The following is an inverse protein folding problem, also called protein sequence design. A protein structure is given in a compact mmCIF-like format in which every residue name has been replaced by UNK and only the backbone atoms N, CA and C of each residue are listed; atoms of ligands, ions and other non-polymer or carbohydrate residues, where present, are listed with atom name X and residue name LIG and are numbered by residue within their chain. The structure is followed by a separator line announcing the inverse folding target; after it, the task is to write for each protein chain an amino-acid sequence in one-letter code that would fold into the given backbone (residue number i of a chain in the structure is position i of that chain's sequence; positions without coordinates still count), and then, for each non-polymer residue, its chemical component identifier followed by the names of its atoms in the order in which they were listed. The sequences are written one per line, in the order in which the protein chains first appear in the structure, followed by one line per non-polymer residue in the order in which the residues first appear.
data_IF_937830178882
#
_entry.id   IF_937830178882
#
_cell.length_a   1.000
_cell.length_b   1.000
_cell.length_c   1.000
_cell.angle_alpha   90.00
_cell.angle_beta   90.00
_cell.angle_gamma   90.00
#
_symmetry.space_group_name_H-M   'P 1'
#
loop_
_entity.id
_entity.type
_entity.pdbx_description
1 polymer ?
#
# COMPACT_ATOMS: atom_id res chain seq x y z
N UNK A 1 -12.40 -23.01 -8.19
CA UNK A 1 -13.48 -22.15 -7.15
C UNK A 1 -11.94 -22.01 -6.03
N UNK A 2 -10.89 -21.24 -6.04
CA UNK A 2 -9.77 -20.76 -4.67
C UNK A 2 -10.53 -20.36 -3.92
N UNK A 3 -10.96 -20.55 -2.80
CA UNK A 3 -10.41 -20.25 -1.66
C UNK A 3 -9.91 -19.16 -0.78
N UNK A 4 -9.96 -18.29 -0.35
CA UNK A 4 -9.36 -17.33 0.13
C UNK A 4 -8.45 -17.20 1.23
N UNK A 5 -7.39 -17.20 1.17
CA UNK A 5 -6.06 -17.99 1.70
C UNK A 5 -5.63 -16.27 3.13
N UNK A 6 -5.71 -17.38 4.40
CA UNK A 6 -5.52 -16.17 5.19
C UNK A 6 -4.98 -15.10 5.05
N UNK A 7 -4.76 -13.71 6.25
CA UNK A 7 -4.86 -12.47 6.23
C UNK A 7 -3.10 -12.89 6.43
N UNK A 8 -1.92 -12.18 5.90
CA UNK A 8 -0.79 -12.03 6.20
C UNK A 8 -0.56 -11.26 8.00
N UNK A 9 0.10 -12.27 8.46
CA UNK A 9 0.12 -11.74 9.77
C UNK A 9 1.56 -10.75 10.04
N UNK A 10 1.33 -10.71 11.29
CA UNK A 10 2.56 -9.47 11.83
C UNK A 10 2.12 -7.91 12.02
N UNK A 11 2.77 -7.02 12.78
CA UNK A 11 3.11 -5.44 13.08
C UNK A 11 1.69 -4.77 12.55
N UNK A 12 1.40 -5.65 11.41
CA UNK A 12 0.26 -4.51 10.82
C UNK A 12 -0.87 -5.25 10.72
N UNK A 13 -1.44 -5.63 11.65
CA UNK A 13 -2.91 -6.07 11.92
C UNK A 13 -3.92 -4.80 12.07
N UNK A 14 -3.57 -3.77 11.53
CA UNK A 14 -4.28 -2.89 11.43
C UNK A 14 -4.71 -1.89 9.74
N UNK A 15 -4.47 -1.07 10.32
CA UNK A 15 -4.68 -0.33 8.58
C UNK A 15 -3.20 0.15 8.12
N UNK A 16 -3.40 0.00 6.62
CA UNK A 16 -2.04 0.35 5.86
C UNK A 16 -1.96 1.52 5.48
N UNK A 17 -1.59 2.38 4.95
CA UNK A 17 -1.04 3.45 3.82
C UNK A 17 -0.17 2.58 3.18
N UNK A 18 -0.64 1.79 1.79
CA UNK A 18 0.01 1.48 0.89
C UNK A 18 1.26 1.49 0.46
N UNK A 19 1.85 2.85 -0.63
CA UNK A 19 2.64 3.26 -0.80
C UNK A 19 3.90 3.29 0.21
N UNK A 20 3.41 3.86 1.56
CA UNK A 20 4.40 4.46 2.53
C UNK A 20 4.64 2.56 3.16
N UNK A 21 3.69 2.06 3.63
CA UNK A 21 4.50 0.67 4.21
C UNK A 21 4.82 -0.11 3.57
N UNK A 22 4.49 -0.35 2.05
CA UNK A 22 4.56 -2.08 1.33
C UNK A 22 5.75 -1.62 -0.18
N UNK A 23 5.54 0.02 -0.47
CA UNK A 23 6.61 0.13 -1.54
C UNK A 23 8.15 0.32 -1.33
N UNK A 24 8.77 0.13 -1.42
CA UNK A 24 10.52 -0.61 -1.62
C UNK A 24 10.95 -1.21 -0.17
N UNK A 25 9.92 -2.19 -0.09
CA UNK A 25 10.07 -2.98 1.23
C UNK A 25 10.75 -4.01 0.56
N UNK A 26 11.54 -4.76 1.65
CA UNK A 26 12.40 -5.43 0.65
C UNK A 26 11.74 -6.96 1.03
N UNK A 27 11.94 -7.61 -0.08
CA UNK A 27 10.85 -9.17 0.06
C UNK A 27 12.05 -10.48 0.26
N UNK A 28 11.94 -11.09 1.28
CA UNK A 28 12.58 -12.40 1.90
C UNK A 28 11.79 -13.29 1.26
N UNK A 29 12.51 -14.26 1.48
CA UNK A 29 11.74 -15.52 1.25
C UNK A 29 11.59 -16.24 2.79
N UNK A 30 11.23 -17.73 2.28
CA UNK A 30 11.26 -18.65 3.62
C UNK A 30 12.16 -18.71 4.52
N UNK A 31 13.48 -18.84 3.34
CA UNK A 31 14.99 -18.69 4.65
C UNK A 31 15.54 -17.53 4.24
N UNK A 32 14.97 -16.42 4.59
CA UNK A 32 15.21 -15.20 4.87
C UNK A 32 16.31 -14.73 3.66
N UNK A 33 16.20 -15.21 2.48
CA UNK A 33 16.91 -14.63 1.31
C UNK A 33 16.35 -13.53 0.52
N UNK A 34 16.96 -12.93 0.49
CA UNK A 34 16.14 -11.54 -0.70
C UNK A 34 16.06 -12.04 -1.71
N UNK A 35 14.80 -11.84 -2.15
CA UNK A 35 14.40 -12.11 -3.38
C UNK A 35 14.15 -10.49 -4.19
N UNK A 36 14.27 -9.56 -3.59
CA UNK A 36 13.39 -7.82 -4.30
C UNK A 36 13.43 -7.08 -3.77
N UNK A 37 12.98 -5.93 -4.61
CA UNK A 37 11.76 -4.82 -3.29
C UNK A 37 10.37 -4.43 -4.31
N UNK A 38 9.60 -4.40 -3.51
CA UNK A 38 8.31 -4.21 -3.68
C UNK A 38 8.08 -2.66 -4.50
N UNK A 39 7.91 -2.78 -5.72
CA UNK A 39 8.85 -1.80 -6.71
C UNK A 39 7.27 -0.72 -7.19
N UNK A 40 5.86 -1.77 -7.18
CA UNK A 40 4.41 -1.65 -7.45
C UNK A 40 3.12 -2.72 -6.49
N UNK A 41 2.30 -2.34 -6.66
CA UNK A 41 1.36 -3.19 -6.16
C UNK A 41 -0.25 -3.51 -7.18
N UNK A 42 -0.07 -4.71 -7.13
CA UNK A 42 -1.15 -4.73 -8.13
C UNK A 42 -2.81 -5.33 -7.38
N UNK A 43 -3.69 -4.10 -7.60
CA UNK A 43 -4.71 -4.15 -7.71
C UNK A 43 -6.04 -4.71 -8.08
N UNK A 44 -6.91 -5.90 -7.21
CA UNK A 44 -8.23 -6.09 -8.39
C UNK A 44 -9.62 -5.24 -8.00
N UNK A 45 -10.29 -5.33 -9.03
CA UNK A 45 -11.32 -4.45 -9.04
C UNK A 45 -12.61 -5.54 -8.81
N UNK A 46 -13.22 -5.61 -7.92
CA UNK A 46 -14.11 -6.22 -7.33
C UNK A 46 -15.63 -5.76 -8.52
N UNK A 47 -16.89 -6.72 -8.46
CA UNK A 47 -17.91 -5.99 -9.08
C UNK A 47 -18.49 -4.73 -8.20
N UNK A 48 -18.14 -5.22 -6.76
CA UNK A 48 -18.78 -3.89 -5.99
C UNK A 48 -17.79 -2.56 -5.34
N UNK A 49 -17.44 -2.52 -6.45
CA UNK A 49 -15.95 -1.34 -6.47
C UNK A 49 -15.15 -1.54 -5.71
N UNK A 50 -14.79 -2.44 -4.73
CA UNK A 50 -13.83 -2.88 -3.86
C UNK A 50 -12.68 -2.94 -4.43
N UNK A 51 -11.47 -2.29 -4.30
CA UNK A 51 -10.14 -2.65 -4.43
C UNK A 51 -9.34 -3.49 -3.60
N UNK A 52 -8.94 -4.50 -3.85
CA UNK A 52 -8.10 -5.26 -3.19
C UNK A 52 -6.82 -5.41 -3.65
N UNK A 53 -5.67 -5.31 -2.75
CA UNK A 53 -4.36 -5.87 -2.96
C UNK A 53 -4.11 -7.39 -3.56
N UNK A 54 -3.70 -7.77 -4.69
CA UNK A 54 -3.81 -9.36 -5.26
C UNK A 54 -3.02 -9.21 -5.70
N UNK A 55 -1.62 -8.70 -5.69
CA UNK A 55 0.26 -8.84 -5.83
C UNK A 55 1.15 -8.00 -5.21
N UNK A 56 2.19 -8.58 -5.47
CA UNK A 56 3.07 -7.61 -5.01
C UNK A 56 4.37 -7.44 -6.59
N UNK A 57 4.83 -6.49 -6.87
CA UNK A 57 5.46 -6.05 -8.26
C UNK A 57 6.69 -6.13 -7.81
N UNK A 58 7.29 -6.66 -8.82
CA UNK A 58 8.98 -6.47 -8.27
C UNK A 58 9.90 -6.22 -10.03
N UNK A 59 10.90 -5.51 -9.60
CA UNK A 59 11.78 -4.64 -10.77
C UNK A 59 11.63 -3.95 -11.32
N UNK A 60 12.73 -3.31 -12.18
CA UNK A 60 12.82 -1.77 -12.51
C UNK A 60 11.42 -1.79 -13.46
N UNK A 61 10.94 -2.75 -14.31
CA UNK A 61 10.04 -2.23 -15.01
C UNK A 61 8.29 -1.94 -14.45
N UNK A 62 8.48 -2.47 -13.42
CA UNK A 62 7.66 -1.93 -12.09
C UNK A 62 7.90 -0.50 -11.73
N UNK A 63 8.87 0.03 -11.62
CA UNK A 63 9.24 1.31 -11.58
C UNK A 63 9.06 2.53 -12.86
N UNK A 64 9.21 1.83 -13.99
CA UNK A 64 9.25 2.53 -15.60
C UNK A 64 8.31 3.54 -15.73
N UNK A 65 7.04 2.95 -15.19
CA UNK A 65 5.94 3.79 -15.45
C UNK A 65 6.04 4.82 -14.52
N UNK A 66 6.98 5.04 -13.42
CA UNK A 66 6.62 6.34 -12.58
C UNK A 66 8.11 6.95 -12.44
N UNK A 67 8.79 6.65 -13.67
CA UNK A 67 9.94 7.35 -13.87
C UNK A 67 9.97 8.35 -15.49
N UNK A 68 9.72 9.55 -15.41
CA UNK A 68 9.85 10.25 -16.93
C UNK A 68 9.67 9.78 -18.23
N UNK A 69 8.96 10.58 -18.68
CA UNK A 69 8.46 9.65 -20.38
C UNK A 69 9.89 9.42 -21.13
N UNK A 70 11.16 10.40 -21.11
CA UNK A 70 11.93 10.27 -21.66
C UNK A 70 13.37 9.49 -21.56
N UNK A 71 13.06 9.01 -20.08
CA UNK A 71 13.99 7.54 -19.53
C UNK A 71 13.48 6.61 -20.01
N UNK A 72 12.13 6.21 -19.92
CA UNK A 72 11.58 4.49 -20.74
C UNK A 72 12.29 4.64 -22.24
N UNK A 73 12.95 5.66 -22.91
CA UNK A 73 13.37 6.38 -24.28
C UNK A 73 14.63 5.24 -24.19
N UNK A 74 15.73 5.76 -23.21
CA UNK A 74 16.87 5.80 -23.42
C UNK A 74 17.07 4.16 -22.22
N UNK A 75 16.10 3.99 -21.40
CA UNK A 75 16.65 2.27 -20.93
C UNK A 75 16.10 1.32 -21.62
N UNK A 76 15.20 1.12 -22.66
CA UNK A 76 15.14 0.13 -24.13
C UNK A 76 15.96 0.19 -24.80
N UNK A 77 16.99 0.88 -24.63
CA UNK A 77 18.33 1.40 -25.61
C UNK A 77 19.36 0.46 -25.23
N UNK A 78 19.54 0.33 -24.32
CA UNK A 78 20.72 0.33 -23.28
C UNK A 78 20.79 -1.51 -22.61
N UNK A 79 19.74 -1.85 -22.23
CA UNK A 79 19.68 -3.23 -21.54
C UNK A 79 19.91 -4.01 -22.55
N UNK A 80 20.59 -5.73 -21.89
CA UNK A 80 21.02 -6.76 -23.43
C UNK A 80 19.45 -7.01 -22.78
N UNK A 81 18.94 -7.30 -24.24
CA UNK A 81 17.53 -8.06 -23.53
C UNK A 81 17.42 -9.01 -23.90
N UNK A 82 17.02 -10.02 -22.72
CA UNK A 82 16.59 -11.33 -22.44
C UNK A 82 14.81 -11.08 -22.65
N UNK A 83 14.75 -12.43 -23.69
CA UNK A 83 13.11 -12.42 -23.98
C UNK A 83 12.45 -12.56 -22.33
N UNK A 84 11.62 -12.13 -22.46
CA UNK A 84 10.69 -12.14 -21.28
C UNK A 84 10.92 -10.60 -20.19
N UNK A 85 12.36 -10.00 -20.70
CA UNK A 85 12.40 -9.03 -19.24
C UNK A 85 11.81 -7.57 -19.47
N UNK A 86 10.35 -7.14 -20.12
CA UNK A 86 9.56 -6.51 -19.50
C UNK A 86 8.86 -6.08 -19.15
N UNK A 87 8.45 -7.73 -18.52
CA UNK A 87 7.38 -7.48 -17.49
C UNK A 87 8.17 -7.74 -16.03
N UNK A 88 7.17 -6.85 -15.26
CA UNK A 88 7.58 -7.01 -13.65
C UNK A 88 7.00 -8.27 -13.25
N UNK A 89 7.87 -9.32 -11.79
CA UNK A 89 8.05 -9.97 -11.44
C UNK A 89 6.74 -9.93 -10.49
N UNK A 90 5.73 -10.88 -10.64
CA UNK A 90 4.64 -11.22 -9.25
C UNK A 90 4.36 -11.94 -8.65
N UNK A 91 4.74 -11.54 -7.30
CA UNK A 91 4.49 -12.32 -5.93
C UNK A 91 2.61 -12.39 -5.88
N UNK A 92 2.07 -13.45 -5.49
CA UNK A 92 0.95 -12.95 -5.27
C UNK A 92 0.97 -13.24 -3.42
N UNK A 93 -0.01 -12.38 -3.48
CA UNK A 93 -0.01 -11.57 -1.58
C UNK A 93 -0.75 -12.90 -0.78
N UNK A 94 -1.03 -14.44 -1.53
CA UNK A 94 -1.37 -15.71 -0.78
C UNK A 94 0.16 -15.98 0.25
N UNK A 95 0.89 -15.78 -1.02
CA UNK A 95 2.75 -15.93 -0.67
C UNK A 95 3.11 -15.58 0.62
N UNK A 96 2.78 -14.49 0.79
CA UNK A 96 3.33 -13.74 1.65
C UNK A 96 2.58 -14.75 3.74
N UNK A 97 3.73 -14.50 4.08
CA UNK A 97 3.87 -15.09 5.63
C UNK A 97 3.21 -13.95 6.31
N UNK A 98 3.78 -12.89 6.39
CA UNK A 98 4.12 -11.91 6.71
C UNK A 98 4.61 -10.81 6.71
N UNK A 99 4.19 -9.32 7.14
CA UNK A 99 4.71 -7.85 6.98
C UNK A 99 5.10 -7.42 8.32
N UNK A 100 6.11 -6.79 8.08
CA UNK A 100 7.01 -5.64 9.19
C UNK A 100 7.89 -4.49 8.45
N UNK A 101 8.78 -4.66 8.90
CA UNK A 101 10.01 -3.49 8.75
C UNK A 101 9.80 -4.50 6.97
N UNK A 102 9.84 -5.68 6.12
CA UNK A 102 9.68 -6.02 5.33
C UNK A 102 9.07 -7.17 5.22
N UNK A 103 8.53 -7.69 3.59
CA UNK A 103 7.91 -8.49 3.56
C UNK A 103 8.63 -9.94 3.67
N UNK A 104 7.91 -10.70 4.33
CA UNK A 104 8.38 -12.46 4.28
C UNK A 104 7.50 -13.10 3.67
N UNK A 105 7.88 -14.00 2.44
CA UNK A 105 7.31 -15.60 2.07
C UNK A 105 7.17 -16.68 3.28
N UNK A 106 6.15 -17.24 2.61
CA UNK A 106 5.99 -18.71 3.10
C UNK A 106 6.37 -19.80 2.32
N UNK A 107 7.44 -19.11 1.03
CA UNK A 107 7.97 -20.18 0.06
C UNK A 107 9.48 -19.52 -0.50
N UNK A 108 9.95 -20.80 -0.56
CA UNK A 108 11.31 -20.36 -1.19
C UNK A 108 11.38 -19.25 -2.53
N UNK A 109 12.68 -18.72 -2.77
CA UNK A 109 13.12 -18.04 -3.74
C UNK A 109 12.16 -18.04 -5.65
N UNK A 110 12.64 -20.20 -5.12
CA UNK A 110 12.46 -20.49 -6.73
C UNK A 110 11.06 -20.62 -7.71
N UNK A 111 10.04 -20.50 -6.56
CA UNK A 111 8.57 -20.20 -6.65
C UNK A 111 7.87 -19.10 -6.71
N UNK A 112 8.51 -18.17 -5.77
CA UNK A 112 8.00 -16.77 -5.45
C UNK A 112 7.26 -15.81 -6.76
N UNK A 113 8.61 -15.35 -7.84
CA UNK A 113 8.09 -14.58 -8.11
C UNK A 113 8.21 -14.62 -9.67
N UNK A 114 7.04 -15.39 -10.24
CA UNK A 114 7.62 -15.68 -11.70
C UNK A 114 6.73 -14.32 -12.50
N UNK A 115 7.13 -14.60 -13.72
CA UNK A 115 6.80 -13.18 -14.39
C UNK A 115 5.23 -12.77 -14.40
N UNK A 116 4.81 -11.39 -14.22
CA UNK A 116 3.44 -11.10 -14.06
C UNK A 116 2.77 -11.54 -15.29
N UNK A 117 1.42 -11.83 -15.28
CA UNK A 117 0.37 -12.30 -15.96
C UNK A 117 0.90 -10.91 -16.62
N UNK A 118 -0.13 -10.83 -18.34
CA UNK A 118 -0.92 -9.70 -18.89
C UNK A 118 -2.09 -8.89 -17.91
N UNK A 119 -2.28 -8.18 -17.22
CA UNK A 119 -3.37 -7.33 -16.62
C UNK A 119 -4.61 -7.80 -17.22
N UNK A 120 -4.82 -8.53 -16.38
CA UNK A 120 -7.10 -8.50 -16.57
C UNK A 120 -7.45 -7.46 -16.49
N UNK A 121 -8.66 -7.06 -17.41
CA UNK A 121 -9.51 -6.11 -17.62
C UNK A 121 -10.12 -5.25 -15.86
N UNK A 122 -9.67 -6.27 -14.89
CA UNK A 122 -10.15 -5.95 -13.98
C UNK A 122 -8.99 -5.74 -12.87
N UNK A 123 -7.63 -5.44 -13.36
CA UNK A 123 -6.47 -5.51 -12.34
C UNK A 123 -6.02 -4.03 -13.19
N UNK A 124 -5.36 -3.40 -11.86
CA UNK A 124 -4.95 -1.99 -12.13
C UNK A 124 -3.31 -1.82 -11.52
N UNK A 125 -2.88 -1.14 -11.72
CA UNK A 125 -1.88 -0.57 -10.56
C UNK A 125 -1.86 0.47 -9.30
N UNK A 126 -1.30 0.30 -8.16
CA UNK A 126 -1.50 1.61 -7.20
C UNK A 126 -0.96 2.74 -8.20
N UNK A 127 0.58 2.34 -8.81
CA UNK A 127 0.75 3.90 -9.22
C UNK A 127 -0.09 4.48 -10.13
N UNK A 128 -1.49 3.92 -10.53
CA UNK A 128 -1.95 4.56 -11.38
C UNK A 128 -2.83 5.76 -10.98
N UNK A 129 -3.17 5.08 -9.33
CA UNK A 129 -3.75 6.01 -8.53
C UNK A 129 -2.79 7.02 -8.00
N UNK A 130 -1.81 6.61 -7.56
CA UNK A 130 -0.84 7.94 -6.87
C UNK A 130 -0.45 9.02 -7.77
N UNK A 131 -0.64 10.16 -7.45
CA UNK A 131 -0.77 11.35 -8.36
C UNK A 131 -1.62 11.88 -9.24
N UNK A 132 -2.83 10.77 -8.94
CA UNK A 132 -4.53 11.28 -9.71
C UNK A 132 -4.57 12.10 -9.26
N UNK A 133 -5.31 13.49 -9.97
CA UNK A 133 -5.50 14.64 -9.84
C UNK A 133 -7.28 13.96 -8.96
N UNK A 134 -7.46 14.53 -7.56
CA UNK A 134 -9.05 14.58 -7.36
C UNK A 134 -9.37 15.90 -7.12
N UNK A 135 -10.90 15.52 -7.51
CA UNK A 135 -12.04 16.54 -7.54
C UNK A 135 -12.68 16.29 -6.39
N UNK A 136 -13.50 17.36 -5.38
CA UNK A 136 -14.30 16.83 -4.43
C UNK A 136 -15.06 17.86 -4.40
N UNK A 137 -17.10 17.47 -4.75
CA UNK A 137 -18.03 17.98 -4.98
C UNK A 137 -17.65 18.86 -6.11
N UNK A 138 -17.04 18.50 -7.45
CA UNK A 138 -16.94 19.18 -8.56
C UNK A 138 -15.71 20.50 -8.26
N UNK A 139 -15.18 20.22 -7.42
CA UNK A 139 -14.11 21.36 -7.14
C UNK A 139 -12.56 20.88 -7.22
N UNK A 140 -11.27 21.48 -7.84
CA UNK A 140 -10.13 20.60 -7.64
C UNK A 140 -9.44 20.28 -6.17
N UNK A 141 -9.37 19.44 -5.64
CA UNK A 141 -9.16 19.56 -4.02
C UNK A 141 -8.06 18.45 -3.73
N UNK A 142 -6.66 18.11 -4.90
CA UNK A 142 -5.32 17.67 -4.50
C UNK A 142 -5.31 16.56 -5.43
N UNK A 143 -4.62 15.71 -4.94
CA UNK A 143 -3.79 14.20 -5.83
C UNK A 143 -4.31 13.16 -4.30
N UNK A 144 -4.22 12.02 -5.47
CA UNK A 144 -4.17 10.86 -4.58
C UNK A 144 -2.28 10.67 -3.97
N UNK A 145 -2.33 11.31 -2.51
CA UNK A 145 -0.82 11.10 -2.18
C UNK A 145 -0.53 9.38 -1.86
N UNK A 146 -1.56 8.77 -1.05
CA UNK A 146 -1.48 7.49 -0.74
C UNK A 146 -2.74 6.82 -0.65
N UNK A 147 -2.74 5.30 -0.67
CA UNK A 147 -4.11 4.25 -0.04
C UNK A 147 -4.38 3.66 0.64
N UNK A 148 -5.05 3.54 1.98
CA UNK A 148 -5.19 3.53 3.07
C UNK A 148 -5.73 1.99 2.89
N UNK A 149 -5.23 0.81 3.10
CA UNK A 149 -6.10 -0.67 3.40
C UNK A 149 -6.14 -1.06 4.69
N UNK A 150 -7.17 -2.21 4.77
CA UNK A 150 -7.27 -2.96 6.11
C UNK A 150 -7.42 -4.09 5.62
N UNK A 151 -6.81 -5.56 6.65
CA UNK A 151 -6.96 -6.96 6.61
C UNK A 151 -8.19 -7.10 6.97
N UNK A 152 -8.93 -8.11 5.91
CA UNK A 152 -10.29 -8.51 6.06
C UNK A 152 -10.25 -9.84 5.62
N UNK A 153 -10.70 -10.69 6.85
CA UNK A 153 -11.08 -12.07 6.90
C UNK A 153 -11.53 -12.37 5.60
N UNK A 154 -11.11 -13.42 4.88
CA UNK A 154 -11.72 -13.70 3.87
C UNK A 154 -11.58 -13.13 2.67
N UNK A 155 -11.09 -11.75 1.98
CA UNK A 155 -11.12 -11.00 1.67
C UNK A 155 -9.33 -10.44 1.03
N UNK A 156 -8.77 -11.01 2.27
CA UNK A 156 -7.73 -9.85 2.23
C UNK A 156 -7.06 -8.53 2.39
N UNK A 157 -6.08 -7.91 1.63
CA UNK A 157 -5.97 -6.52 1.90
C UNK A 157 -6.99 -5.78 0.95
N UNK A 158 -8.04 -4.81 1.81
CA UNK A 158 -9.05 -4.36 0.79
C UNK A 158 -8.32 -2.70 1.13
N UNK A 159 -8.59 -2.22 0.13
CA UNK A 159 -8.57 -0.70 0.47
C UNK A 159 -9.64 -0.09 0.49
N UNK A 160 -9.57 0.99 1.79
CA UNK A 160 -11.03 1.83 2.33
C UNK A 160 -10.73 3.21 2.31
N UNK A 161 -9.92 3.75 2.36
CA UNK A 161 -9.86 5.14 2.01
C UNK A 161 -8.82 5.75 0.98
N UNK A 162 -8.72 6.75 0.30
CA UNK A 162 -7.83 7.61 -0.38
C UNK A 162 -7.41 8.49 0.57
N UNK A 163 -5.93 8.76 0.71
CA UNK A 163 -5.67 9.83 1.31
C UNK A 163 -4.97 10.91 0.25
N UNK A 164 -5.38 11.89 0.58
CA UNK A 164 -5.45 13.20 -0.51
C UNK A 164 -4.58 14.64 0.13
N UNK A 165 -3.85 14.60 -0.47
CA UNK A 165 -2.60 16.07 -0.16
C UNK A 165 -2.36 16.99 -1.40
N UNK A 166 -2.05 17.84 -1.30
CA UNK A 166 -1.36 18.89 -1.83
C UNK A 166 -0.30 18.70 -2.54
N UNK A 167 0.21 17.43 -2.57
CA UNK A 167 1.84 17.08 -3.13
C UNK A 167 1.86 16.98 -4.75
N UNK A 168 2.57 17.95 -5.26
CA UNK A 168 3.23 17.63 -6.85
C UNK A 168 3.84 16.33 -7.01
N UNK A 169 4.06 16.03 -8.39
CA UNK A 169 4.69 14.84 -8.96
C UNK A 169 6.01 14.86 -8.47
N UNK A 170 6.68 14.13 -7.33
CA UNK A 170 8.11 13.81 -6.72
C UNK A 170 7.89 14.25 -5.46
N UNK A 171 6.99 14.11 -4.67
CA UNK A 171 7.24 14.73 -3.09
C UNK A 171 7.34 13.93 -1.99
N UNK A 172 7.07 12.08 -2.64
CA UNK A 172 7.38 11.16 -1.92
C UNK A 172 7.94 10.31 -2.53
N UNK A 173 8.94 10.47 -3.74
CA UNK A 173 9.28 9.96 -4.39
C UNK A 173 10.84 10.09 -4.15
N UNK A 174 11.90 10.01 -2.61
CA UNK A 174 13.08 9.87 -2.58
C UNK A 174 13.74 10.42 -0.83
N UNK A 175 12.76 9.48 0.14
CA UNK A 175 13.59 9.04 1.44
C UNK A 175 14.79 8.06 0.87
N UNK A 176 16.10 8.31 0.32
CA UNK A 176 17.04 7.80 0.14
C UNK A 176 17.15 7.24 1.56
N UNK A 177 17.85 5.80 1.73
CA UNK A 177 17.80 5.23 3.46
C UNK A 177 18.76 5.23 3.58
N UNK A 178 19.14 6.82 3.81
CA UNK A 178 20.33 6.78 5.27
C UNK A 178 19.85 5.71 6.30
N UNK A 179 20.54 5.07 6.57
CA UNK A 179 20.41 4.21 7.84
C UNK A 179 20.22 5.01 8.98
N UNK A 180 20.78 6.59 9.09
CA UNK A 180 21.03 7.31 10.19
C UNK A 180 20.00 8.38 10.90
N UNK A 181 18.91 8.47 9.94
CA UNK A 181 17.33 9.50 10.62
C UNK A 181 16.47 8.73 11.30
N UNK A 182 16.71 9.44 12.24
CA UNK A 182 16.30 8.94 13.71
C UNK A 182 14.32 8.85 13.66
N UNK A 183 13.52 8.55 14.91
CA UNK A 183 11.97 8.13 14.58
C UNK A 183 11.42 9.88 14.29
N UNK A 184 12.04 11.08 15.03
CA UNK A 184 11.35 12.40 15.01
C UNK A 184 11.55 13.13 13.64
N UNK A 185 12.50 12.78 13.03
CA UNK A 185 12.94 13.92 11.70
C UNK A 185 11.75 13.09 10.66
N UNK A 186 11.55 12.19 10.71
CA UNK A 186 10.46 11.16 9.77
C UNK A 186 9.12 11.51 10.20
N UNK A 187 8.90 11.70 11.28
CA UNK A 187 7.73 12.46 11.90
C UNK A 187 7.65 12.84 11.61
N UNK A 188 8.46 14.30 12.00
CA UNK A 188 8.66 15.79 11.46
C UNK A 188 8.03 16.15 9.97
N UNK A 189 8.53 15.28 8.71
CA UNK A 189 8.49 15.36 7.50
C UNK A 189 6.58 14.92 7.42
N UNK A 190 6.74 13.84 7.84
CA UNK A 190 5.08 13.12 7.86
C UNK A 190 4.45 14.13 8.25
N UNK A 191 4.50 14.68 9.58
CA UNK A 191 3.71 15.67 9.93
C UNK A 191 3.26 17.05 9.20
N UNK A 192 4.30 17.94 8.53
CA UNK A 192 4.41 18.50 7.77
C UNK A 192 3.48 18.31 6.33
N UNK A 193 3.98 16.98 5.80
CA UNK A 193 3.74 16.50 4.79
C UNK A 193 1.80 16.18 4.59
N UNK A 194 1.68 15.68 5.55
CA UNK A 194 0.14 15.56 6.66
C UNK A 194 -1.00 17.17 6.90
N UNK A 195 -0.44 17.94 7.04
CA UNK A 195 -0.97 18.90 7.66
C UNK A 195 -2.24 19.36 6.93
N UNK A 196 -2.44 19.07 5.58
CA UNK A 196 -3.20 19.93 4.67
C UNK A 196 -3.65 18.45 4.14
N UNK A 197 -3.53 17.08 4.40
CA UNK A 197 -4.15 16.10 3.90
C UNK A 197 -5.44 15.57 4.75
N UNK A 198 -6.03 15.10 3.70
CA UNK A 198 -7.38 14.53 4.31
C UNK A 198 -7.67 13.04 3.64
N UNK A 199 -8.77 12.15 4.32
CA UNK A 199 -9.18 10.84 3.63
C UNK A 199 -10.32 10.72 3.05
N UNK A 200 -10.75 9.68 2.51
CA UNK A 200 -11.97 9.81 2.07
C UNK A 200 -12.37 8.41 1.81
N UNK A 201 -13.38 7.69 2.02
CA UNK A 201 -13.63 6.62 1.83
C UNK A 201 -13.74 6.25 -0.14
N UNK A 202 -13.01 5.20 -0.14
CA UNK A 202 -12.89 4.62 -1.32
C UNK A 202 -14.40 4.23 -1.77
N UNK A 203 -14.83 3.89 -1.31
CA UNK A 203 -16.61 3.60 -1.92
C UNK A 203 -17.45 5.11 -2.44
N UNK A 204 -16.77 5.59 -1.89
CA UNK A 204 -17.30 7.60 -2.14
C UNK A 204 -16.47 8.38 -3.07
N UNK A 205 -15.90 7.51 -3.81
CA UNK A 205 -14.73 7.66 -4.88
C UNK A 205 -15.10 6.94 -6.49
N UNK A 206 -15.48 7.97 -7.50
CA UNK A 206 -15.43 7.03 -8.85
C UNK A 206 -14.09 7.79 -9.62
N UNK A 207 -13.95 6.49 -9.71
CA UNK A 207 -11.95 6.25 -10.11
C UNK A 207 -12.05 6.27 -11.66
N UNK A 208 -11.63 7.00 -12.86
CA UNK A 208 -11.48 7.07 -14.07
C UNK A 208 -10.37 6.63 -14.46
N UNK A 209 -10.19 5.31 -14.21
CA UNK A 209 -8.69 4.70 -14.54
C UNK A 209 -8.14 4.97 -15.76
N UNK A 210 -9.18 5.42 -16.94
CA UNK A 210 -8.90 5.71 -18.47
C UNK A 210 -7.63 7.05 -18.49
N UNK A 211 -8.67 8.21 -17.87
CA UNK A 211 -8.16 9.67 -17.62
C UNK A 211 -6.81 9.83 -16.32
N UNK A 212 -6.82 8.66 -15.53
CA UNK A 212 -6.26 8.74 -14.16
C UNK A 212 -6.66 9.64 -13.22
N UNK A 213 -7.75 9.51 -13.23
CA UNK A 213 -8.62 10.83 -12.17
C UNK A 213 -9.46 10.68 -11.22
N UNK A 214 -9.72 10.93 -10.08
CA UNK A 214 -10.48 10.62 -9.11
C UNK A 214 -11.80 11.76 -8.77
N UNK A 215 -12.72 11.61 -8.59
CA UNK A 215 -14.05 12.06 -8.12
C UNK A 215 -14.51 11.59 -6.81
N UNK A 216 -14.26 12.58 -6.01
CA UNK A 216 -14.66 11.79 -4.39
C UNK A 216 -15.85 12.92 -4.26
N UNK A 217 -16.58 12.21 -3.22
CA UNK A 217 -17.66 12.69 -2.32
C UNK A 217 -17.58 12.27 -1.18
N UNK A 218 -19.02 13.47 -0.14
CA UNK A 218 -18.89 12.65 0.92
C UNK A 218 -17.88 13.54 2.02
N UNK A 219 -17.67 13.30 3.24
CA UNK A 219 -16.96 13.64 4.43
C UNK A 219 -15.26 13.87 3.94
N UNK A 220 -14.82 15.34 3.86
CA UNK A 220 -13.60 14.79 3.92
C UNK A 220 -13.40 14.93 6.01
N UNK A 221 -12.34 14.05 6.42
CA UNK A 221 -11.43 13.47 7.41
C UNK A 221 -10.16 14.44 7.33
N UNK A 222 -9.89 14.78 8.18
CA UNK A 222 -8.80 14.97 8.81
C UNK A 222 -7.58 13.62 8.57
N UNK A 223 -6.13 13.87 8.03
CA UNK A 223 -5.53 12.35 7.90
C UNK A 223 -4.82 12.47 9.62
N UNK A 224 -4.83 13.52 10.62
CA UNK A 224 -4.77 13.30 11.99
C UNK A 224 -5.71 12.62 12.64
N UNK A 225 -6.91 12.27 12.78
CA UNK A 225 -7.50 12.23 13.85
C UNK A 225 -7.39 10.20 14.19
N UNK A 226 -7.02 9.42 13.32
CA UNK A 226 -6.94 8.22 13.20
C UNK A 226 -5.88 7.59 14.27
N UNK A 227 -5.22 8.17 14.59
CA UNK A 227 -4.13 7.52 15.62
C UNK A 227 -4.51 7.45 17.27
N UNK A 228 -5.47 8.58 17.51
CA UNK A 228 -5.43 8.43 19.23
C UNK A 228 -6.98 7.27 19.51
N UNK A 229 -7.42 7.02 18.22
CA UNK A 229 -8.50 6.16 19.23
C UNK A 229 -8.18 4.36 19.36
N UNK A 230 -7.33 4.46 18.85
CA UNK A 230 -6.56 2.78 19.18
C UNK A 230 -5.54 2.50 20.63
N UNK A 231 -5.75 3.19 21.58
CA UNK A 231 -5.00 3.46 22.43
C UNK A 231 -5.93 3.66 23.86
N UNK A 232 -7.02 4.09 23.89
CA UNK A 232 -8.07 3.92 24.93
C UNK A 232 -8.23 2.31 25.63
N UNK A 233 -7.44 1.16 25.97
CA UNK A 233 -8.09 0.07 26.22
C UNK A 233 -8.69 0.81 27.87
N UNK A 234 -9.66 1.10 28.33
CA UNK A 234 -10.34 1.18 29.18
C UNK A 234 -9.81 0.30 30.15
N UNK A 235 -9.90 1.01 31.72
CA UNK A 235 -9.05 0.43 33.00
C UNK A 235 -9.94 -0.86 33.22
N UNK A 236 -9.61 -1.72 33.16
CA UNK A 236 -9.61 -3.29 33.48
C UNK A 236 -10.44 -2.99 35.01
N UNK A 237 -11.48 -4.21 34.85
CA UNK A 237 -12.51 -4.18 36.22
C UNK A 237 -11.60 -4.65 37.51
N UNK A 238 -11.28 -3.31 38.75
CA UNK A 238 -10.73 -3.22 39.75
C UNK A 238 -11.12 -5.00 40.03
N UNK A 239 -10.60 -5.68 40.22
CA UNK A 239 -10.41 -7.31 41.45
C UNK A 239 -10.38 -6.07 43.18
N UNK A 240 -12.13 -6.62 43.13
CA UNK A 240 -11.82 -6.25 45.16
C UNK A 240 -11.06 -7.46 45.56
N UNK A 241 -10.07 -7.66 46.64
CA UNK A 241 -9.74 -8.15 47.57
C UNK A 241 -10.93 -8.62 48.31
N UNK A 242 -11.33 -9.85 47.93
CA UNK A 242 -12.06 -10.97 48.81
C UNK A 242 -11.79 -10.97 50.09
N UNK A 243 -12.66 -9.94 51.41
CA UNK A 243 -12.74 -10.18 52.92
C UNK A 243 -12.47 -11.63 52.98
N UNK A 244 -11.57 -12.11 53.84
CA UNK A 244 -11.56 -13.39 54.84
C UNK A 244 -11.94 -13.04 55.99
N UNK A 245 -12.67 -12.93 56.75
CA UNK A 245 -13.82 -13.23 57.80
C UNK A 245 -14.56 -13.86 58.16
N UNK A 246 -14.60 -15.28 59.45
CA UNK A 246 -15.73 -16.27 59.78
C UNK A 246 -14.87 -17.44 59.40
N UNK A 247 -15.19 -18.74 60.04
CA UNK A 247 -15.24 -18.62 61.55
C UNK A 247 -13.77 -18.61 62.59
#
# INVERSE_FOLDING_TARGET
MSTPHGLPGGRFEGELDLALHLLDRQVQDADGALVGKVDDLELTRHDDGTLVVSGLLLGANALLPRLWRRAQELHVAAAPQRPGQHVADRIDLALVERLDSGVRLRTGRAGAAPPAPALAADRVRLAQLLGAPVTHDGTPAGRVVDVRARPEPGRGLVVRELVVGRGGPGSMLGYDRTPDMGPWLVAAVVRRLHRDSWVVDARQCDIDWTRGSVRAQGPRRPLAQDREDGRRGGPGPRVQPGGAGED
#
